data_IF_289018050178
#
_entry.id   IF_289018050178
#
_cell.length_a   1.000
_cell.length_b   1.000
_cell.length_c   1.000
_cell.angle_alpha   90.00
_cell.angle_beta   90.00
_cell.angle_gamma   90.00
#
_symmetry.space_group_name_H-M   'P 1'
#
loop_
_entity.id
_entity.type
_entity.pdbx_description
1 polymer ?
#
# COMPACT_ATOMS: atom_id res chain seq x y z
N UNK A 1 1.75 28.04 4.02
CA UNK A 1 2.28 26.90 4.35
C UNK A 1 2.08 26.48 2.65
N UNK A 2 3.28 26.16 2.30
CA UNK A 2 3.56 25.67 0.95
C UNK A 2 3.22 24.61 0.61
N UNK A 3 2.11 23.94 -0.20
CA UNK A 3 1.84 22.63 -0.32
C UNK A 3 3.06 21.81 -1.18
N UNK A 4 4.04 22.19 -1.81
CA UNK A 4 5.48 22.03 -2.54
C UNK A 4 6.12 21.20 -1.49
N UNK A 5 5.78 22.23 0.42
CA UNK A 5 7.19 21.68 0.65
C UNK A 5 6.32 20.21 1.48
N UNK A 6 4.91 19.89 1.48
CA UNK A 6 4.76 18.72 1.82
C UNK A 6 4.43 17.41 0.75
N UNK A 7 4.76 18.01 -0.49
CA UNK A 7 5.21 16.87 -1.60
C UNK A 7 6.35 16.68 -1.36
N UNK A 8 7.67 17.69 -1.04
CA UNK A 8 9.16 17.18 -1.25
C UNK A 8 9.15 15.76 -0.19
N UNK A 9 8.64 16.29 1.40
CA UNK A 9 8.78 15.91 2.25
C UNK A 9 7.97 14.29 2.33
N UNK A 10 7.08 14.29 1.24
CA UNK A 10 6.00 12.94 1.03
C UNK A 10 6.88 12.15 0.31
N UNK A 11 7.83 12.39 -0.80
CA UNK A 11 9.16 12.15 -1.72
C UNK A 11 9.86 11.61 -0.49
N UNK A 12 10.99 11.90 0.29
CA UNK A 12 11.23 11.25 1.30
C UNK A 12 11.02 10.38 2.26
N UNK A 13 9.67 10.49 2.70
CA UNK A 13 9.67 9.23 3.52
C UNK A 13 8.91 8.31 2.36
N UNK A 14 8.68 8.30 0.99
CA UNK A 14 8.05 7.17 0.67
C UNK A 14 9.06 5.77 0.89
N UNK A 15 10.23 6.15 0.69
CA UNK A 15 11.13 5.28 0.69
C UNK A 15 11.76 4.31 1.67
N UNK A 16 11.34 4.87 3.15
CA UNK A 16 11.18 4.44 4.40
C UNK A 16 9.59 3.42 4.39
N UNK A 17 8.80 4.16 3.75
CA UNK A 17 7.43 3.69 3.77
C UNK A 17 7.60 2.38 3.03
N UNK A 18 8.61 2.34 2.21
CA UNK A 18 8.55 0.87 0.97
C UNK A 18 9.37 -0.20 2.00
N UNK A 19 10.57 0.48 2.99
CA UNK A 19 11.39 -0.38 3.49
C UNK A 19 10.37 -1.09 5.00
N UNK A 20 9.31 -0.36 5.16
CA UNK A 20 8.64 -0.93 6.42
C UNK A 20 7.44 -1.58 5.39
N UNK A 21 7.10 -1.71 4.45
CA UNK A 21 6.09 -2.40 3.56
C UNK A 21 7.08 -3.63 3.22
N UNK A 22 8.16 -4.03 2.91
CA UNK A 22 8.92 -5.30 2.61
C UNK A 22 9.05 -5.91 4.17
N UNK A 23 9.16 -5.39 4.77
CA UNK A 23 9.66 -6.03 6.19
C UNK A 23 8.16 -6.11 6.76
N UNK A 24 6.77 -5.56 6.35
CA UNK A 24 5.67 -6.08 7.14
C UNK A 24 5.23 -7.30 6.03
N UNK A 25 5.46 -7.39 4.76
CA UNK A 25 5.83 -8.85 4.05
C UNK A 25 6.15 -10.04 4.10
N UNK A 26 8.12 -9.77 4.59
CA UNK A 26 8.67 -10.96 5.27
C UNK A 26 7.94 -11.33 6.65
N UNK A 27 7.61 -10.17 7.75
CA UNK A 27 7.29 -11.08 8.92
C UNK A 27 5.27 -11.54 8.76
N UNK A 28 4.97 -11.32 7.68
CA UNK A 28 3.21 -11.80 7.56
C UNK A 28 3.70 -13.10 6.90
N UNK A 29 4.88 -13.37 6.26
CA UNK A 29 5.05 -14.56 5.22
C UNK A 29 5.73 -15.75 6.43
N UNK A 30 6.73 -15.08 7.03
CA UNK A 30 7.00 -15.84 8.28
C UNK A 30 6.00 -16.66 9.36
N UNK A 31 5.26 -15.56 9.82
CA UNK A 31 3.90 -16.04 10.49
C UNK A 31 2.99 -17.61 10.01
N UNK A 32 2.63 -16.88 8.26
CA UNK A 32 1.85 -17.85 7.74
C UNK A 32 2.43 -19.16 7.64
N UNK A 33 3.72 -18.68 7.86
CA UNK A 33 4.89 -20.33 7.25
C UNK A 33 4.93 -20.64 8.70
N UNK A 34 5.18 -20.41 9.65
CA UNK A 34 5.11 -21.01 11.18
C UNK A 34 3.99 -21.30 11.49
N UNK A 35 2.58 -20.86 11.27
CA UNK A 35 1.40 -21.40 11.51
C UNK A 35 1.32 -22.74 10.36
N UNK A 36 1.56 -22.44 9.31
CA UNK A 36 1.15 -23.42 8.14
C UNK A 36 2.07 -24.74 8.62
N UNK A 37 3.49 -24.91 8.53
CA UNK A 37 4.13 -25.16 9.05
C UNK A 37 4.07 -26.25 10.56
N UNK A 38 3.58 -25.48 11.61
CA UNK A 38 2.63 -26.34 12.85
C UNK A 38 1.63 -27.11 12.25
N UNK A 39 0.85 -26.96 11.56
CA UNK A 39 -0.64 -27.00 11.17
C UNK A 39 -0.17 -28.60 10.63
N UNK A 40 0.40 -28.33 9.78
CA UNK A 40 0.33 -29.57 8.44
C UNK A 40 1.56 -30.43 9.12
N UNK A 41 2.85 -30.59 9.65
CA UNK A 41 3.68 -31.10 9.91
C UNK A 41 3.73 -31.33 11.81
N UNK A 42 3.28 -30.75 12.17
CA UNK A 42 3.24 -30.68 13.84
C UNK A 42 4.62 -29.87 14.35
N UNK A 43 5.35 -29.92 13.57
CA UNK A 43 6.58 -29.34 13.95
C UNK A 43 6.96 -27.95 13.52
N UNK A 44 7.96 -26.89 13.67
CA UNK A 44 8.20 -26.01 13.14
C UNK A 44 9.74 -26.13 12.82
N UNK A 45 9.79 -27.23 11.64
CA UNK A 45 10.92 -27.11 10.39
C UNK A 45 11.11 -26.72 9.26
N UNK A 46 12.20 -26.50 9.05
CA UNK A 46 12.13 -26.16 7.57
C UNK A 46 11.92 -27.34 6.68
N UNK A 47 10.74 -26.82 5.92
CA UNK A 47 10.10 -27.39 4.88
C UNK A 47 9.86 -26.96 3.29
N UNK A 48 10.48 -26.91 2.56
CA UNK A 48 10.46 -26.31 1.10
C UNK A 48 9.46 -26.43 0.53
N UNK A 49 8.53 -27.15 0.69
CA UNK A 49 7.06 -27.49 -0.08
C UNK A 49 6.00 -26.36 0.75
N UNK A 50 6.19 -26.42 2.28
CA UNK A 50 5.56 -25.48 3.05
C UNK A 50 5.86 -24.52 2.65
N UNK A 51 7.14 -23.99 2.76
CA UNK A 51 7.33 -22.25 2.28
C UNK A 51 7.05 -21.81 1.03
N UNK A 52 7.22 -22.84 0.17
CA UNK A 52 6.66 -22.42 -1.59
C UNK A 52 5.45 -22.18 -1.73
N UNK A 53 4.58 -23.11 -1.20
CA UNK A 53 3.11 -22.30 -1.28
C UNK A 53 2.37 -21.46 -0.35
N UNK A 54 3.55 -21.18 0.91
CA UNK A 54 3.03 -19.80 1.67
C UNK A 54 3.40 -18.47 0.96
N UNK A 55 4.82 -18.86 0.34
CA UNK A 55 5.31 -17.76 -0.56
C UNK A 55 4.49 -17.03 -1.88
N UNK A 56 4.36 -18.10 -2.35
CA UNK A 56 3.09 -18.11 -3.58
C UNK A 56 1.57 -17.17 -2.82
N UNK A 57 1.10 -17.91 -2.34
CA UNK A 57 0.04 -17.37 -1.77
C UNK A 57 -0.04 -16.19 -1.12
N UNK A 58 1.20 -15.72 -0.09
CA UNK A 58 1.33 -14.41 0.24
C UNK A 58 2.10 -12.94 -1.22
N UNK A 59 2.43 -13.90 -1.51
CA UNK A 59 2.82 -12.67 -3.07
C UNK A 59 1.72 -12.48 -3.82
N UNK A 60 0.64 -13.87 -4.23
CA UNK A 60 -0.43 -13.54 -4.80
C UNK A 60 -1.22 -12.25 -4.29
N UNK A 61 -1.59 -12.51 -2.54
CA UNK A 61 -2.54 -12.14 -1.94
C UNK A 61 -2.31 -10.44 -1.81
N UNK A 62 -0.94 -10.13 -1.40
CA UNK A 62 -0.50 -9.07 -1.53
C UNK A 62 -0.11 -8.36 -2.90
N UNK A 63 0.60 -8.95 -3.43
CA UNK A 63 0.60 -8.75 -4.80
C UNK A 63 -0.90 -7.98 -5.66
N UNK A 64 -1.59 -8.90 -5.69
CA UNK A 64 -3.26 -8.78 -5.94
C UNK A 64 -3.84 -7.16 -5.31
N UNK A 65 -3.78 -7.28 -3.79
CA UNK A 65 -4.57 -6.05 -3.01
C UNK A 65 -3.53 -4.86 -3.48
N UNK A 66 -1.97 -5.01 -3.63
CA UNK A 66 -1.27 -3.82 -3.93
C UNK A 66 -1.71 -3.39 -5.44
N UNK A 67 -2.36 -4.16 -6.29
CA UNK A 67 -2.22 -4.17 -7.83
C UNK A 67 -4.00 -3.16 -7.72
N UNK A 68 -4.31 -3.50 -7.28
CA UNK A 68 -5.77 -2.77 -7.02
C UNK A 68 -5.70 -1.38 -6.46
N UNK A 69 -4.89 -1.58 -5.19
CA UNK A 69 -4.47 0.23 -4.29
C UNK A 69 -4.00 1.12 -5.44
N UNK A 70 -3.38 1.04 -6.09
CA UNK A 70 -2.78 1.51 -7.12
C UNK A 70 -3.18 1.53 -8.70
N UNK A 71 -3.91 0.98 -8.72
CA UNK A 71 -5.13 1.38 -9.80
C UNK A 71 -6.22 2.07 -9.19
N UNK A 72 -6.75 1.58 -8.39
CA UNK A 72 -8.06 2.90 -7.60
C UNK A 72 -7.27 3.99 -6.97
N UNK A 73 -5.57 4.28 -6.73
CA UNK A 73 -5.54 5.44 -7.05
C UNK A 73 -4.48 6.22 -7.90
N UNK A 74 -4.66 5.64 -9.41
CA UNK A 74 -3.97 6.31 -10.62
C UNK A 74 -4.95 7.20 -11.32
N UNK A 75 -6.28 7.28 -10.95
CA UNK A 75 -6.53 8.62 -11.19
C UNK A 75 -6.13 10.16 -10.53
N UNK A 76 -4.78 9.93 -9.98
CA UNK A 76 -4.43 10.85 -9.69
C UNK A 76 -4.69 11.99 -8.36
N UNK A 77 -3.93 13.45 -8.30
CA UNK A 77 -5.05 13.84 -7.19
C UNK A 77 -6.44 14.46 -6.92
N UNK A 78 -6.86 14.17 -8.17
CA UNK A 78 -8.55 14.26 -8.12
C UNK A 78 -8.95 13.30 -7.33
N UNK A 79 -8.47 11.66 -7.81
CA UNK A 79 -9.51 10.63 -6.74
C UNK A 79 -9.21 11.23 -5.54
N UNK A 80 -7.92 10.88 -5.01
CA UNK A 80 -7.63 11.47 -3.38
C UNK A 80 -8.31 12.33 -3.09
N UNK A 81 -8.77 13.33 -3.99
CA UNK A 81 -9.23 14.95 -3.17
C UNK A 81 -11.00 14.58 -3.19
N UNK A 82 -11.48 14.20 -3.79
CA UNK A 82 -12.45 13.66 -4.11
C UNK A 82 -12.75 12.47 -2.80
N UNK A 83 -11.91 11.68 -2.53
CA UNK A 83 -12.20 10.42 -0.97
C UNK A 83 -12.02 11.32 -0.14
N UNK A 84 -11.06 12.38 -0.07
CA UNK A 84 -11.58 13.02 1.27
C UNK A 84 -12.40 14.12 1.68
N UNK A 85 -13.23 14.27 0.56
CA UNK A 85 -14.51 14.88 0.40
C UNK A 85 -14.18 16.44 -0.09
N UNK A 86 -13.36 16.25 -1.01
CA UNK A 86 -13.20 17.79 -2.00
C UNK A 86 -14.01 18.01 -3.13
N UNK A 87 -14.24 19.11 -2.82
CA UNK A 87 -15.08 19.33 -4.58
C UNK A 87 -14.66 20.17 -5.47
N UNK A 88 -15.03 19.88 -6.46
CA UNK A 88 -14.77 20.23 -7.95
C UNK A 88 -14.97 22.38 -7.60
N UNK A 89 -13.82 22.53 -7.85
CA UNK A 89 -14.23 24.18 -8.56
C UNK A 89 -13.80 24.17 -9.66
N UNK A 90 -15.30 24.92 -10.10
CA UNK A 90 -15.56 25.14 -11.38
C UNK A 90 -14.60 26.78 -11.78
N UNK A 91 -14.43 26.64 -12.65
CA UNK A 91 -13.29 27.99 -13.35
C UNK A 91 -14.41 29.10 -13.18
N UNK A 92 -15.51 29.00 -13.19
CA UNK A 92 -16.79 29.96 -13.34
C UNK A 92 -17.15 30.76 -11.95
N UNK A 93 -16.70 30.54 -10.75
CA UNK A 93 -17.12 30.50 -9.37
C UNK A 93 -16.81 32.23 -9.02
N UNK A 94 -17.77 32.56 -8.16
CA UNK A 94 -17.76 34.46 -7.90
C UNK A 94 -17.29 34.95 -6.93
N UNK A 95 -16.40 33.74 -6.38
CA UNK A 95 -15.31 33.96 -5.36
C UNK A 95 -14.25 34.38 -5.84
N UNK A 96 -13.39 35.33 -5.65
CA UNK A 96 -12.35 35.73 -6.19
C UNK A 96 -11.08 34.85 -5.46
N UNK A 97 -11.12 34.11 -4.63
CA UNK A 97 -9.90 33.32 -4.10
C UNK A 97 -9.87 31.95 -4.23
N UNK A 98 -11.27 31.71 -5.03
CA UNK A 98 -11.43 30.21 -5.65
C UNK A 98 -10.97 30.11 -7.29
N UNK A 99 -10.68 31.38 -7.75
CA UNK A 99 -10.11 32.04 -8.94
C UNK A 99 -8.98 31.79 -9.44
N UNK A 100 -8.10 31.59 -8.00
CA UNK A 100 -5.98 31.49 -8.56
C UNK A 100 -5.48 30.95 -8.20
#
# INVERSE_FOLDING_TARGET
MNFFEHQEKARKKTGRLVFYFFLAVLCIFGALYAVASFAITKEIGWNTEVAGFVAIGTVAVVGLGSLYKVTALAGGGKVVAESLGGRLLLPNTRDLQEKR
#
